data_IF_770036622749
#
_entry.id   IF_770036622749
#
_cell.length_a   1.000
_cell.length_b   1.000
_cell.length_c   1.000
_cell.angle_alpha   90.00
_cell.angle_beta   90.00
_cell.angle_gamma   90.00
#
_symmetry.space_group_name_H-M   'P 1'
#
loop_
_entity.id
_entity.type
_entity.pdbx_description
1 polymer ?
#
# COMPACT_ATOMS: atom_id res chain seq x y z
N UNK A 1 -35.47 2.13 2.19
CA UNK A 1 -35.04 3.68 1.42
C UNK A 1 -33.46 3.41 2.06
N UNK A 2 -32.54 2.94 1.32
CA UNK A 2 -30.86 2.88 1.37
C UNK A 2 -30.59 4.51 0.81
N UNK A 3 -30.15 5.48 2.17
CA UNK A 3 -29.99 6.81 1.59
C UNK A 3 -28.17 6.55 1.02
N UNK A 4 -28.14 6.84 0.29
CA UNK A 4 -26.40 6.92 -0.14
C UNK A 4 -26.27 8.35 -0.33
N UNK A 5 -24.91 8.84 1.21
CA UNK A 5 -24.86 9.71 1.62
C UNK A 5 -23.90 9.68 0.39
N UNK A 6 -23.88 10.96 -0.34
CA UNK A 6 -22.60 10.99 -1.62
C UNK A 6 -21.98 11.93 -0.57
N UNK A 7 -20.40 11.08 -0.29
CA UNK A 7 -18.88 11.76 0.22
C UNK A 7 -18.72 12.63 -0.59
N UNK A 8 -18.65 13.47 -0.34
CA UNK A 8 -18.08 15.19 -0.99
C UNK A 8 -16.51 14.52 -0.83
N UNK A 9 -15.89 13.93 -1.87
CA UNK A 9 -14.34 14.01 -1.37
C UNK A 9 -13.92 15.54 -1.90
N UNK A 10 -13.10 16.42 -0.89
CA UNK A 10 -12.64 17.71 -0.60
C UNK A 10 -11.41 17.32 -0.88
N UNK A 11 -10.72 16.52 -1.04
CA UNK A 11 -9.21 16.03 -1.71
C UNK A 11 -8.97 15.94 -3.17
N UNK A 12 -8.28 16.24 -3.72
CA UNK A 12 -7.61 16.34 -5.33
C UNK A 12 -6.81 15.49 -5.34
N UNK A 13 -6.67 15.07 -6.91
CA UNK A 13 -5.61 13.70 -7.51
C UNK A 13 -4.48 14.23 -6.88
N UNK A 14 -3.95 15.65 -6.88
CA UNK A 14 -2.52 16.04 -6.58
C UNK A 14 -2.54 15.60 -4.93
N UNK A 15 -3.26 15.71 -4.27
CA UNK A 15 -3.52 15.53 -2.77
C UNK A 15 -3.21 14.07 -2.43
N UNK A 16 -3.55 13.00 -3.27
CA UNK A 16 -3.52 11.65 -3.58
C UNK A 16 -2.04 11.66 -3.78
N UNK A 17 -1.31 12.45 -4.87
CA UNK A 17 -0.13 12.48 -5.49
C UNK A 17 1.02 12.91 -4.28
N UNK A 18 0.98 13.78 -3.27
CA UNK A 18 1.25 13.80 -2.42
C UNK A 18 1.37 12.82 -0.99
N UNK A 19 0.36 12.43 -0.79
CA UNK A 19 0.22 11.04 -0.05
C UNK A 19 1.16 9.62 -0.50
N UNK A 20 0.98 9.59 -1.42
CA UNK A 20 1.61 8.48 -2.37
C UNK A 20 3.20 8.81 -2.46
N UNK A 21 3.49 10.11 -2.61
CA UNK A 21 5.08 10.28 -2.81
C UNK A 21 5.66 9.77 -1.45
N UNK A 22 4.85 9.55 -0.10
CA UNK A 22 5.67 9.39 0.75
C UNK A 22 5.76 7.55 1.07
N UNK A 23 4.71 6.87 0.31
CA UNK A 23 4.64 5.02 -0.04
C UNK A 23 5.96 5.17 -0.45
N UNK A 24 5.92 5.91 -1.88
CA UNK A 24 7.06 5.24 -2.54
C UNK A 24 7.90 5.60 -2.20
N UNK A 25 8.66 6.73 -0.94
CA UNK A 25 10.18 6.78 -0.59
C UNK A 25 9.97 5.62 0.40
N UNK A 26 9.37 5.38 1.49
CA UNK A 26 8.62 4.00 2.60
C UNK A 26 9.17 2.81 1.36
N UNK A 27 9.00 2.63 0.69
CA UNK A 27 8.66 1.27 -0.32
C UNK A 27 10.51 1.48 -0.93
N UNK A 28 10.97 2.14 -1.61
CA UNK A 28 12.11 2.98 -1.87
C UNK A 28 13.17 2.10 -1.14
N UNK A 29 13.01 3.13 0.23
CA UNK A 29 13.88 2.56 1.43
C UNK A 29 14.05 1.27 1.54
N UNK A 30 12.42 0.51 1.68
CA UNK A 30 12.59 -1.29 2.33
C UNK A 30 13.16 -1.66 0.81
N UNK A 31 13.11 -1.53 -0.31
CA UNK A 31 14.12 -2.12 -1.38
C UNK A 31 14.99 -2.18 -1.48
N UNK A 32 16.00 -0.59 -1.26
CA UNK A 32 17.33 -0.28 -0.82
C UNK A 32 18.00 -1.30 0.28
N UNK A 33 17.31 -1.39 1.50
CA UNK A 33 17.65 -2.03 2.78
C UNK A 33 17.92 -3.27 3.05
N UNK A 34 16.22 -4.20 2.13
CA UNK A 34 16.58 -5.38 2.64
C UNK A 34 17.07 -6.10 1.65
N UNK A 35 17.35 -5.59 0.22
CA UNK A 35 17.67 -6.12 -1.39
C UNK A 35 16.81 -7.18 -1.40
N UNK A 36 15.33 -7.31 -0.98
CA UNK A 36 14.91 -8.46 -1.58
C UNK A 36 13.75 -7.94 -2.77
N UNK A 37 14.11 -7.02 -3.38
CA UNK A 37 13.19 -6.48 -4.55
C UNK A 37 13.99 -5.21 -5.41
N UNK A 38 14.29 -5.14 -6.37
CA UNK A 38 14.59 -3.98 -6.67
C UNK A 38 14.15 -2.99 -6.81
N UNK A 39 14.72 -1.32 -6.79
CA UNK A 39 13.88 0.01 -6.82
C UNK A 39 13.17 0.14 -7.63
N UNK A 40 13.36 -0.37 -8.87
CA UNK A 40 12.85 -0.18 -10.18
C UNK A 40 10.74 -0.90 -10.13
N UNK A 41 11.50 -2.38 -9.44
CA UNK A 41 10.35 -3.04 -8.92
C UNK A 41 9.53 -2.34 -8.29
N UNK A 42 9.78 -1.48 -7.06
CA UNK A 42 9.37 -0.77 -6.07
C UNK A 42 8.25 0.56 -6.91
N UNK A 43 9.14 1.01 -7.31
CA UNK A 43 8.90 2.07 -8.59
C UNK A 43 7.46 2.01 -9.10
N UNK A 44 7.47 0.61 -9.63
CA UNK A 44 6.33 -0.73 -10.83
C UNK A 44 5.04 -0.11 -9.27
N UNK A 45 5.18 -0.71 -8.21
CA UNK A 45 4.19 -0.86 -7.11
C UNK A 45 3.84 0.02 -6.92
N UNK A 46 4.65 1.37 -6.77
CA UNK A 46 4.13 2.68 -5.78
C UNK A 46 3.86 3.15 -7.37
N UNK A 47 3.76 3.08 -8.57
CA UNK A 47 2.85 3.22 -9.85
C UNK A 47 1.58 3.22 -10.12
N UNK A 48 1.49 1.94 -9.57
CA UNK A 48 0.35 0.96 -9.67
C UNK A 48 -0.92 1.39 -8.51
N UNK A 49 -0.59 1.64 -7.02
CA UNK A 49 -0.96 2.06 -5.87
C UNK A 49 -1.53 3.34 -6.08
N UNK A 50 -0.33 4.55 -6.94
CA UNK A 50 -0.92 5.45 -7.17
C UNK A 50 -2.22 5.76 -7.89
N UNK A 51 -2.19 4.89 -9.30
CA UNK A 51 -3.18 4.92 -10.31
C UNK A 51 -4.48 4.33 -9.62
N UNK A 52 -4.45 3.56 -8.39
CA UNK A 52 -5.69 2.78 -8.27
C UNK A 52 -6.07 3.88 -6.85
N UNK A 53 -5.61 4.08 -6.14
CA UNK A 53 -5.89 5.59 -5.38
C UNK A 53 -6.66 6.15 -5.95
N UNK A 54 -5.71 6.89 -6.96
CA UNK A 54 -6.31 8.01 -7.88
C UNK A 54 -8.25 7.87 -8.34
N UNK A 55 -7.81 6.68 -8.55
CA UNK A 55 -9.86 6.15 -9.14
C UNK A 55 -10.23 5.52 -8.27
N UNK A 56 -10.12 6.01 -7.26
CA UNK A 56 -10.78 5.24 -6.03
C UNK A 56 -11.32 4.03 -5.60
N UNK A 57 -10.20 2.93 -6.05
CA UNK A 57 -10.31 1.89 -6.33
C UNK A 57 -9.63 1.43 -4.75
N UNK A 58 -8.25 1.55 -4.42
CA UNK A 58 -7.44 1.16 -3.44
C UNK A 58 -8.05 1.41 -1.70
N UNK A 59 -8.01 -0.28 -1.38
CA UNK A 59 -8.31 -0.27 0.09
C UNK A 59 -7.11 -0.35 1.01
N UNK A 60 -6.07 -1.26 0.63
CA UNK A 60 -4.97 -1.17 1.41
C UNK A 60 -3.83 -1.86 0.10
N UNK A 61 -2.39 -1.64 0.30
CA UNK A 61 -1.48 -2.55 -0.26
C UNK A 61 -0.59 -2.89 1.27
N UNK A 62 -0.77 -4.18 1.41
CA UNK A 62 0.02 -4.95 2.15
C UNK A 62 1.47 -5.50 1.50
N UNK A 63 2.59 -5.50 1.89
CA UNK A 63 4.02 -5.70 1.44
C UNK A 63 4.31 -6.54 3.12
N UNK A 64 5.10 -8.05 2.51
CA UNK A 64 5.54 -8.89 3.35
C UNK A 64 6.80 -9.17 3.24
N UNK A 65 7.96 -9.38 4.04
CA UNK A 65 9.58 -9.81 3.66
C UNK A 65 9.32 -11.50 4.03
N UNK A 66 9.08 -12.01 2.88
CA UNK A 66 9.25 -13.66 3.50
C UNK A 66 10.63 -14.37 3.07
N UNK A 67 11.30 -15.29 3.85
CA UNK A 67 12.15 -15.98 4.08
C UNK A 67 11.81 -17.27 4.01
N UNK A 68 12.39 -18.47 3.35
CA UNK A 68 11.95 -19.50 3.29
C UNK A 68 10.20 -20.04 3.76
N UNK A 69 9.11 -19.26 3.67
CA UNK A 69 8.06 -19.53 3.45
C UNK A 69 7.67 -18.68 4.59
N UNK A 70 7.95 -18.19 5.26
CA UNK A 70 8.18 -17.38 7.05
C UNK A 70 8.51 -15.69 6.84
N UNK A 71 7.20 -15.29 7.29
CA UNK A 71 7.09 -13.66 7.49
C UNK A 71 8.27 -13.22 8.56
N UNK A 72 9.02 -12.18 8.03
CA UNK A 72 9.98 -11.94 9.07
C UNK A 72 10.03 -10.44 9.23
N UNK A 73 8.98 -9.80 8.47
CA UNK A 73 8.41 -8.13 8.81
C UNK A 73 7.62 -7.84 7.73
N UNK A 74 6.42 -7.63 7.94
CA UNK A 74 5.35 -6.80 7.17
C UNK A 74 5.42 -5.22 7.42
N UNK A 75 4.06 -4.82 6.22
CA UNK A 75 3.60 -3.35 6.85
C UNK A 75 2.73 -3.16 5.42
N UNK A 76 1.54 -2.51 5.97
CA UNK A 76 0.45 -2.85 5.36
C UNK A 76 -0.50 -1.19 5.12
N UNK A 77 -0.23 -0.35 4.14
CA UNK A 77 -0.81 1.03 3.47
C UNK A 77 -2.50 1.17 3.53
N UNK A 78 -3.24 1.65 4.38
CA UNK A 78 -4.06 1.03 4.24
C UNK A 78 -4.83 2.75 4.07
N UNK A 79 -5.71 3.07 3.38
CA UNK A 79 -6.62 3.97 2.52
C UNK A 79 -7.29 4.35 3.22
N UNK A 80 -7.58 5.50 4.23
CA UNK A 80 -7.86 6.66 4.79
C UNK A 80 -8.16 7.69 4.18
N UNK A 81 -10.11 8.11 4.09
CA UNK A 81 -10.03 9.15 4.10
C UNK A 81 -11.61 10.05 4.86
N UNK A 82 -10.74 9.41 6.36
CA UNK A 82 -11.94 10.32 7.32
C UNK A 82 -11.16 11.40 7.50
N UNK A 83 -10.07 12.46 7.17
CA UNK A 83 -9.17 13.57 7.50
C UNK A 83 -8.81 13.91 8.40
N UNK A 84 -8.67 12.61 9.30
CA UNK A 84 -8.24 12.47 10.98
C UNK A 84 -6.81 11.98 10.88
N UNK A 85 -5.93 11.78 9.88
CA UNK A 85 -4.33 11.33 10.12
C UNK A 85 -3.46 12.63 10.21
N UNK A 86 -2.63 12.34 10.92
CA UNK A 86 -1.55 12.95 11.25
C UNK A 86 -0.45 12.72 9.66
N UNK A 87 0.02 13.70 9.23
CA UNK A 87 0.92 14.38 8.45
C UNK A 87 2.47 13.38 8.37
N UNK A 88 3.17 12.54 8.88
CA UNK A 88 4.21 12.43 9.32
C UNK A 88 5.15 12.31 8.24
N UNK A 89 6.12 12.66 8.19
CA UNK A 89 7.31 12.04 7.48
C UNK A 89 7.74 10.93 7.07
N UNK A 90 8.03 9.94 5.87
CA UNK A 90 8.50 9.23 5.83
C UNK A 90 9.79 8.35 6.54
N UNK A 91 9.74 7.25 6.76
CA UNK A 91 10.37 6.81 7.70
C UNK A 91 10.14 5.14 8.21
N UNK A 92 11.14 4.89 9.26
CA UNK A 92 10.77 3.13 9.72
C UNK A 92 10.98 2.42 9.25
N UNK A 93 11.01 2.52 7.72
CA UNK A 93 10.96 1.22 6.48
C UNK A 93 12.42 0.73 6.23
N UNK A 94 13.15 0.74 6.74
CA UNK A 94 14.45 0.45 6.65
C UNK A 94 14.76 -1.63 7.49
N UNK A 95 14.35 -2.02 6.21
CA UNK A 95 14.16 -3.41 6.83
C UNK A 95 15.51 -4.29 6.53
N UNK A 96 15.15 -5.37 7.36
CA UNK A 96 16.86 -6.11 7.54
C UNK A 96 16.88 -6.77 5.74
N UNK A 97 18.52 -7.08 5.77
CA UNK A 97 18.96 -8.07 4.74
C UNK A 97 18.93 -9.43 5.00
N UNK A 98 18.25 -10.28 5.00
CA UNK A 98 17.59 -11.69 5.09
C UNK A 98 18.03 -12.65 3.86
N UNK A 99 18.72 -13.88 4.06
CA UNK A 99 19.57 -14.47 3.22
C UNK A 99 17.66 -15.21 2.63
N UNK A 100 17.94 -15.58 1.15
CA UNK A 100 17.20 -15.94 0.25
C UNK A 100 15.81 -15.24 0.75
N UNK A 101 15.84 -14.02 1.29
CA UNK A 101 14.26 -13.22 1.22
C UNK A 101 13.76 -12.67 -0.37
N UNK A 102 12.35 -12.77 -0.32
CA UNK A 102 12.11 -11.76 -1.22
C UNK A 102 11.04 -11.02 -0.77
N UNK A 103 10.26 -10.08 -1.62
CA UNK A 103 9.14 -8.99 -1.18
C UNK A 103 7.87 -9.18 -2.18
N UNK A 104 6.82 -10.10 -0.63
CA UNK A 104 5.84 -9.94 -1.84
C UNK A 104 4.62 -8.76 -1.56
N UNK A 105 3.95 -8.53 -2.41
CA UNK A 105 3.21 -6.90 -2.14
C UNK A 105 1.55 -7.97 -2.58
N UNK A 106 0.91 -7.51 -1.75
CA UNK A 106 -0.50 -7.51 -2.38
C UNK A 106 -1.93 -6.62 -2.18
N UNK A 107 -2.59 -6.23 -2.87
CA UNK A 107 -3.63 -5.13 -3.52
C UNK A 107 -4.55 -5.47 -2.36
N UNK A 108 -5.32 -4.99 -2.10
CA UNK A 108 -6.71 -5.24 -1.54
C UNK A 108 -7.21 -4.22 -1.92
N UNK A 109 -8.60 -4.42 -2.78
CA UNK A 109 -10.04 -3.37 -3.58
C UNK A 109 -10.59 -3.41 -2.58
N UNK A 110 -11.74 -1.89 -2.92
CA UNK A 110 -12.78 -1.63 -2.27
C UNK A 110 -13.95 -2.02 -3.30
N UNK A 111 -15.15 -2.04 -2.81
CA UNK A 111 -16.39 -2.49 -3.84
C UNK A 111 -16.07 -1.77 -5.01
N UNK A 112 -16.29 -0.64 -4.94
CA UNK A 112 -15.88 -0.18 -6.39
C UNK A 112 -14.61 -0.66 -7.58
N UNK A 113 -14.16 -1.64 -6.82
CA UNK A 113 -13.47 -1.84 -8.50
C UNK A 113 -14.53 -3.37 -8.65
N UNK A 114 -15.07 -2.56 -9.40
CA UNK A 114 -16.46 -3.80 -10.53
C UNK A 114 -15.73 -4.21 -11.87
N UNK A 115 -16.07 -4.94 -12.22
CA UNK A 115 -15.52 -5.58 -13.45
C UNK A 115 -15.52 -4.28 -14.47
N UNK A 116 -16.61 -3.96 -14.88
CA UNK A 116 -16.13 -2.83 -15.34
C UNK A 116 -15.04 -1.31 -15.26
N UNK A 117 -14.60 -1.26 -13.84
CA UNK A 117 -13.16 -0.84 -13.44
C UNK A 117 -12.17 -1.39 -13.68
N UNK A 118 -12.05 -2.75 -13.70
CA UNK A 118 -10.86 -3.50 -14.14
C UNK A 118 -11.13 -3.74 -15.91
N UNK A 119 -11.63 -3.43 -16.26
CA UNK A 119 -12.24 -2.88 -17.98
C UNK A 119 -11.00 -1.96 -18.17
N UNK A 120 -11.76 -1.00 -17.73
CA UNK A 120 -11.15 0.57 -17.50
C UNK A 120 -9.41 0.46 -17.16
N UNK A 121 -8.85 -0.41 -16.52
CA UNK A 121 -7.72 -0.45 -15.77
C UNK A 121 -6.89 -1.21 -17.03
N UNK A 122 -7.65 -2.03 -17.75
CA UNK A 122 -6.87 -3.27 -18.49
C UNK A 122 -5.53 -2.81 -19.26
N UNK A 123 -4.40 -3.06 -19.05
CA UNK A 123 -3.09 -2.20 -19.87
C UNK A 123 -2.97 -0.98 -18.85
N UNK A 124 -3.12 -0.56 -18.19
CA UNK A 124 -3.05 0.64 -17.74
C UNK A 124 -1.91 0.59 -16.31
N UNK A 125 -1.82 -1.25 -15.70
CA UNK A 125 -1.32 -1.36 -14.20
C UNK A 125 0.03 -1.13 -15.27
N UNK A 126 1.43 -1.31 -14.16
CA UNK A 126 2.99 -1.69 -15.11
C UNK A 126 2.93 -3.33 -14.42
N UNK A 127 2.61 -3.87 -13.76
CA UNK A 127 2.58 -4.94 -12.82
C UNK A 127 0.97 -6.09 -13.79
N UNK A 128 1.21 -7.41 -13.84
CA UNK A 128 0.64 -8.01 -14.19
C UNK A 128 0.07 -8.53 -12.85
N UNK A 129 -0.83 -8.07 -12.17
CA UNK A 129 -1.29 -8.57 -10.89
C UNK A 129 -2.72 -9.72 -11.59
N UNK A 130 -2.27 -10.74 -10.07
CA UNK A 130 -3.05 -12.21 -10.18
C UNK A 130 -3.14 -11.86 -8.70
N UNK A 131 -5.02 -12.77 -8.66
CA UNK A 131 -5.67 -12.92 -7.62
C UNK A 131 -4.24 -13.70 -6.37
N UNK A 132 -4.41 -13.68 -5.34
CA UNK A 132 -3.54 -14.18 -4.62
C UNK A 132 -4.42 -14.91 -3.51
N UNK A 133 -4.61 -15.68 -2.91
CA UNK A 133 -4.75 -16.47 -1.58
C UNK A 133 -4.25 -16.84 -0.56
N UNK A 134 -2.70 -16.48 -0.94
CA UNK A 134 -1.68 -15.62 0.57
C UNK A 134 -2.42 -15.42 2.12
N UNK A 135 -1.84 -15.90 2.96
CA UNK A 135 -2.35 -15.81 4.49
C UNK A 135 -1.91 -14.28 4.28
N UNK A 136 -2.50 -13.35 4.59
CA UNK A 136 -1.65 -11.59 4.85
C UNK A 136 -2.06 -11.23 6.38
N UNK A 137 -2.98 -11.86 7.51
CA UNK A 137 -3.29 -11.89 8.83
C UNK A 137 -2.07 -11.20 9.62
N UNK A 138 -1.11 -11.68 8.96
CA UNK A 138 0.52 -11.53 9.99
C UNK A 138 0.09 -12.42 11.48
N UNK A 139 -0.33 -13.26 11.49
CA UNK A 139 -0.44 -13.81 12.67
C UNK A 139 0.82 -14.18 13.61
N UNK A 140 1.41 -14.76 12.93
CA UNK A 140 3.04 -14.79 13.04
C UNK A 140 3.89 -13.51 13.81
N UNK A 141 3.74 -12.55 13.54
CA UNK A 141 3.42 -11.33 13.88
C UNK A 141 3.30 -10.24 14.78
N UNK A 142 3.62 -9.28 15.54
CA UNK A 142 3.15 -8.29 16.60
C UNK A 142 3.02 -7.11 15.55
N UNK A 143 1.58 -6.38 15.32
CA UNK A 143 1.67 -4.90 14.79
C UNK A 143 2.09 -4.09 16.44
N UNK A 144 3.85 -3.10 16.05
CA UNK A 144 4.58 -2.48 16.43
C UNK A 144 4.91 -1.47 16.77
N UNK A 145 3.94 -0.58 15.21
CA UNK A 145 4.37 0.60 15.16
C UNK A 145 3.27 1.01 13.84
N UNK A 146 3.55 2.12 13.17
CA UNK A 146 3.08 2.63 12.16
C UNK A 146 3.46 4.02 11.58
N UNK A 147 2.87 4.76 10.74
CA UNK A 147 2.79 5.76 9.92
C UNK A 147 1.53 6.62 9.35
N UNK A 148 1.30 7.63 9.58
CA UNK A 148 0.11 8.56 9.28
C UNK A 148 0.39 9.42 8.02
N UNK A 149 0.32 9.20 6.81
CA UNK A 149 0.20 10.39 5.55
C UNK A 149 -1.12 10.65 5.04
N UNK A 150 -1.13 12.12 5.34
CA UNK A 150 -2.31 13.01 5.09
C UNK A 150 -1.93 14.27 3.94
N UNK A 151 -2.50 14.71 3.06
CA UNK A 151 -2.92 15.82 2.67
C UNK A 151 -4.62 16.11 2.10
N UNK A 152 -5.01 17.37 3.05
CA UNK A 152 -6.31 17.40 2.88
C UNK A 152 -7.70 16.39 2.49
N UNK A 153 -7.99 15.72 3.72
CA UNK A 153 -8.77 14.98 3.82
C UNK A 153 -8.21 13.71 3.46
N UNK A 154 -7.66 12.88 2.44
CA UNK A 154 -6.95 12.16 2.17
C UNK A 154 -5.90 11.56 3.04
N UNK A 155 -5.52 10.31 3.07
CA UNK A 155 -4.69 9.98 3.43
C UNK A 155 -4.18 8.11 2.94
N UNK A 156 -2.96 7.61 3.82
CA UNK A 156 -2.96 6.35 4.31
C UNK A 156 -2.06 5.94 5.86
N UNK A 157 -2.82 4.82 6.37
CA UNK A 157 -2.47 4.75 7.63
C UNK A 157 -1.66 3.47 7.44
N UNK A 158 -0.18 3.54 7.57
CA UNK A 158 0.81 2.43 7.76
C UNK A 158 0.67 2.08 8.47
N UNK A 159 0.46 0.37 9.19
CA UNK A 159 0.76 -0.47 10.04
C UNK A 159 1.68 -1.33 9.80
N UNK A 160 2.95 -0.95 11.10
CA UNK A 160 3.84 -2.42 11.19
C UNK A 160 4.09 -3.17 11.55
N UNK A 161 4.20 -4.72 11.69
CA UNK A 161 4.23 -5.89 12.04
C UNK A 161 5.69 -6.21 12.30
N UNK A 162 6.66 -6.42 13.06
CA UNK A 162 7.65 -7.56 13.88
C UNK A 162 7.55 -8.84 14.43
N UNK A 163 8.04 -9.62 14.60
CA UNK A 163 8.58 -10.37 15.08
C UNK A 163 8.71 -9.87 16.63
#
# INVERSE_FOLDING_TARGET
MSYSATQTTTYTTTDIEAVVRRITADLLMIASSSEAVTEVKAKEWANDIELLAKNGYLKFADLTLLSHGVEQKATRFYVNESGSLANQRPGDARWPKVQGAHLRIVLSYNDSYTQQAQEKMSGKLKINWTTSYDDISHSQLTQSGGREYSSNGYGMERKDYIR
#
